data_IF_959602296350
#
_entry.id   IF_959602296350
#
_cell.length_a   1.000
_cell.length_b   1.000
_cell.length_c   1.000
_cell.angle_alpha   90.00
_cell.angle_beta   90.00
_cell.angle_gamma   90.00
#
_symmetry.space_group_name_H-M   'P 1'
#
loop_
_entity.id
_entity.type
_entity.pdbx_description
1 polymer ?
#
# COMPACT_ATOMS: atom_id res chain seq x y z
N UNK A 1 72.59 24.34 -22.29
CA UNK A 1 71.31 25.12 -21.63
C UNK A 1 70.10 23.62 -22.73
N UNK A 2 70.09 22.61 -21.47
CA UNK A 2 69.21 21.45 -22.24
C UNK A 2 67.91 21.46 -21.39
N UNK A 3 66.51 21.37 -22.62
CA UNK A 3 65.19 21.34 -22.18
C UNK A 3 64.94 20.29 -21.35
N UNK A 4 64.08 20.23 -19.73
CA UNK A 4 63.58 19.02 -19.82
C UNK A 4 62.59 18.90 -20.08
N UNK A 5 61.67 17.69 -20.78
CA UNK A 5 60.71 17.40 -21.15
C UNK A 5 59.67 16.28 -19.85
N UNK A 6 58.78 17.29 -19.61
CA UNK A 6 57.90 16.41 -18.07
C UNK A 6 57.06 16.11 -18.88
N UNK A 7 56.95 14.53 -18.82
CA UNK A 7 55.85 13.77 -19.49
C UNK A 7 55.02 13.37 -18.30
N UNK A 8 53.52 13.63 -18.73
CA UNK A 8 52.24 13.13 -18.28
C UNK A 8 51.89 11.92 -18.20
N UNK A 9 51.54 11.76 -16.91
CA UNK A 9 50.67 10.85 -17.19
C UNK A 9 49.63 10.49 -17.19
N UNK A 10 48.28 10.53 -17.83
CA UNK A 10 47.34 10.56 -17.42
C UNK A 10 47.05 8.86 -17.11
N UNK A 11 46.12 8.80 -15.82
CA UNK A 11 45.30 7.57 -15.40
C UNK A 11 43.97 7.76 -15.56
N UNK A 12 43.91 6.63 -16.29
CA UNK A 12 42.24 6.31 -16.82
C UNK A 12 41.82 5.77 -15.44
N UNK A 13 40.94 5.90 -14.48
CA UNK A 13 40.14 5.14 -14.18
C UNK A 13 39.20 4.70 -14.46
N UNK A 14 39.04 3.24 -14.83
CA UNK A 14 37.75 2.56 -15.03
C UNK A 14 36.84 2.15 -14.12
N UNK A 15 36.11 3.03 -13.97
CA UNK A 15 34.35 2.82 -13.42
C UNK A 15 34.20 1.25 -13.68
N UNK A 16 34.82 0.40 -12.82
CA UNK A 16 34.05 -1.09 -12.93
C UNK A 16 32.32 -0.43 -12.07
N UNK A 17 31.41 -0.73 -13.15
CA UNK A 17 29.71 -0.52 -12.77
C UNK A 17 29.61 -2.26 -12.53
N UNK A 18 29.54 -2.73 -11.04
CA UNK A 18 29.23 -4.16 -10.60
C UNK A 18 27.82 -3.69 -11.44
N UNK A 19 26.87 -5.08 -11.57
CA UNK A 19 25.89 -5.31 -11.86
C UNK A 19 25.29 -5.37 -10.69
N UNK A 20 24.08 -4.86 -10.39
CA UNK A 20 23.22 -4.78 -9.68
C UNK A 20 22.96 -6.44 -9.56
N UNK A 21 22.85 -6.74 -8.89
CA UNK A 21 22.37 -8.54 -8.72
C UNK A 21 20.62 -8.43 -8.19
N UNK A 22 19.37 -8.51 -8.82
CA UNK A 22 18.29 -8.10 -8.89
C UNK A 22 18.35 -9.22 -7.61
N UNK A 23 17.48 -8.57 -6.71
CA UNK A 23 17.12 -9.38 -5.15
C UNK A 23 15.78 -10.08 -5.68
N UNK A 24 16.15 -11.55 -5.50
CA UNK A 24 15.18 -12.23 -5.09
C UNK A 24 14.20 -12.26 -4.63
N UNK A 25 12.73 -11.30 -4.74
CA UNK A 25 11.67 -11.79 -3.38
C UNK A 25 11.90 -12.96 -2.39
N UNK A 26 11.43 -12.97 -1.32
CA UNK A 26 11.21 -13.73 -0.09
C UNK A 26 10.51 -14.97 -0.22
N UNK A 27 10.85 -16.26 -0.20
CA UNK A 27 10.15 -17.29 -0.11
C UNK A 27 8.53 -17.52 -0.54
N UNK A 28 8.32 -16.91 0.54
CA UNK A 28 6.72 -16.75 0.69
C UNK A 28 5.52 -16.08 -0.33
N UNK A 29 6.44 -14.66 -0.52
CA UNK A 29 6.47 -13.71 -0.98
C UNK A 29 5.88 -14.53 -2.75
N UNK A 30 6.91 -14.89 -3.32
CA UNK A 30 7.27 -15.67 -4.41
C UNK A 30 6.15 -16.90 -4.27
N UNK A 31 6.20 -17.59 -3.47
CA UNK A 31 5.25 -18.67 -3.49
C UNK A 31 3.49 -18.09 -3.45
N UNK A 32 3.13 -17.18 -2.95
CA UNK A 32 2.15 -16.57 -3.03
C UNK A 32 1.72 -15.86 -3.94
N UNK A 33 2.32 -15.28 -5.06
CA UNK A 33 2.08 -14.54 -6.30
C UNK A 33 2.40 -15.72 -7.12
N UNK A 34 2.92 -17.37 -6.87
CA UNK A 34 2.45 -18.13 -7.59
C UNK A 34 1.20 -18.89 -7.31
N UNK A 35 0.52 -19.07 -6.59
CA UNK A 35 -0.52 -19.80 -6.31
C UNK A 35 -1.29 -19.64 -7.27
N UNK A 36 -1.71 -20.92 -8.14
CA UNK A 36 -2.60 -21.20 -8.97
C UNK A 36 -4.22 -20.96 -8.70
N UNK A 37 -4.89 -20.97 -7.42
CA UNK A 37 -6.12 -20.90 -6.46
C UNK A 37 -6.12 -19.25 -6.87
N UNK A 38 -5.03 -18.51 -7.23
CA UNK A 38 -5.93 -16.93 -7.48
C UNK A 38 -6.68 -17.03 -8.20
N UNK A 39 -7.83 -15.88 -8.34
CA UNK A 39 -8.21 -15.52 -9.85
C UNK A 39 -7.71 -15.31 -10.74
N UNK A 40 -8.14 -15.33 -11.87
CA UNK A 40 -7.81 -14.99 -13.16
C UNK A 40 -7.45 -13.72 -13.07
N UNK A 41 -8.66 -12.72 -13.07
CA UNK A 41 -8.62 -11.59 -12.52
C UNK A 41 -8.06 -10.61 -11.81
N UNK A 42 -7.35 -11.16 -10.48
CA UNK A 42 -6.63 -10.91 -9.42
C UNK A 42 -5.00 -11.03 -10.20
N UNK A 43 -4.85 -11.96 -10.98
CA UNK A 43 -3.56 -12.31 -12.12
C UNK A 43 -3.36 -11.49 -12.63
N UNK A 44 -3.97 -10.49 -13.56
CA UNK A 44 -4.71 -9.89 -14.38
C UNK A 44 -3.41 -8.50 -14.24
N UNK A 45 -4.03 -7.98 -12.62
CA UNK A 45 -3.58 -6.93 -11.93
C UNK A 45 -2.12 -6.88 -11.97
N UNK A 46 -1.40 -8.15 -11.45
CA UNK A 46 0.21 -7.97 -11.37
C UNK A 46 0.97 -7.39 -12.05
N UNK A 47 0.90 -7.17 -13.31
CA UNK A 47 1.91 -6.71 -13.91
C UNK A 47 1.62 -4.59 -13.68
N UNK A 48 0.06 -4.27 -13.42
CA UNK A 48 0.54 -3.08 -13.09
C UNK A 48 0.31 -3.23 -10.94
N UNK A 49 0.14 -3.74 -10.37
CA UNK A 49 0.19 -3.59 -9.21
C UNK A 49 1.35 -4.08 -8.26
N UNK A 50 2.40 -4.98 -9.21
CA UNK A 50 3.86 -5.11 -8.67
C UNK A 50 3.31 -5.90 -6.90
N UNK A 51 2.76 -6.80 -7.38
CA UNK A 51 2.70 -7.11 -5.86
C UNK A 51 4.04 -8.06 -4.83
N UNK A 52 5.18 -8.25 -5.78
CA UNK A 52 6.48 -8.69 -4.89
C UNK A 52 6.95 -7.78 -4.36
N UNK A 53 7.26 -6.72 -4.94
CA UNK A 53 8.11 -5.03 -4.83
C UNK A 53 6.91 -4.38 -3.30
N UNK A 54 5.37 -4.68 -3.59
CA UNK A 54 4.60 -3.98 -2.87
C UNK A 54 4.72 -4.48 -1.72
N UNK A 55 4.67 -5.94 -1.41
CA UNK A 55 4.36 -6.49 -0.44
C UNK A 55 5.88 -6.91 0.25
N UNK A 56 7.05 -6.50 -0.53
CA UNK A 56 8.62 -6.49 0.39
C UNK A 56 8.71 -4.58 0.85
N UNK A 57 8.39 -3.98 0.07
CA UNK A 57 8.03 -2.86 0.94
C UNK A 57 7.32 -2.13 1.83
N UNK A 58 5.89 -3.18 1.86
CA UNK A 58 5.47 -3.57 2.82
C UNK A 58 5.41 -3.98 4.39
N UNK A 59 6.81 -4.71 4.08
CA UNK A 59 7.31 -5.44 4.79
C UNK A 59 6.92 -6.88 5.68
N UNK A 60 5.86 -6.96 4.99
CA UNK A 60 4.79 -8.03 5.59
C UNK A 60 5.25 -9.50 5.52
N UNK A 61 5.14 -10.31 6.72
CA UNK A 61 6.46 -11.93 6.53
C UNK A 61 5.64 -12.62 7.31
N UNK A 62 5.68 -13.89 7.37
CA UNK A 62 5.28 -14.86 8.06
C UNK A 62 4.91 -14.74 9.35
N UNK A 63 3.64 -15.39 10.09
CA UNK A 63 3.39 -15.37 11.81
C UNK A 63 2.85 -13.21 11.49
N UNK A 64 2.86 -12.68 10.71
CA UNK A 64 1.86 -11.33 11.27
C UNK A 64 1.06 -11.17 11.20
N UNK A 65 0.23 -10.36 11.46
CA UNK A 65 -0.92 -9.56 11.84
C UNK A 65 -0.89 -8.55 11.37
N UNK A 66 -1.69 -8.35 9.71
CA UNK A 66 -1.90 -7.61 8.83
C UNK A 66 -3.16 -7.02 8.30
N UNK A 67 -3.48 -5.60 8.45
CA UNK A 67 -4.86 -5.19 8.37
C UNK A 67 -5.39 -4.88 6.74
N UNK A 68 -5.77 -5.40 6.13
CA UNK A 68 -6.20 -5.03 4.88
C UNK A 68 -6.96 -3.67 4.39
N UNK A 69 -6.95 -2.57 4.44
CA UNK A 69 -7.86 -1.40 4.63
C UNK A 69 -8.69 -0.84 3.22
N UNK A 70 -9.91 -1.59 3.26
CA UNK A 70 -10.50 -1.22 2.18
C UNK A 70 -10.27 -2.33 1.14
N UNK A 71 -10.59 -3.76 1.18
CA UNK A 71 -9.92 -4.70 0.65
C UNK A 71 -10.30 -4.91 -0.89
N UNK A 72 -11.38 -4.42 -1.15
CA UNK A 72 -12.12 -3.97 -2.23
C UNK A 72 -12.69 -5.78 -2.78
N UNK A 73 -12.20 -6.46 -3.75
CA UNK A 73 -12.24 -8.09 -4.44
C UNK A 73 -11.59 -9.17 -3.54
N UNK A 74 -10.67 -8.32 -2.67
CA UNK A 74 -9.58 -9.20 -1.96
C UNK A 74 -8.41 -9.36 -2.47
N UNK A 75 -7.95 -8.78 -3.86
CA UNK A 75 -6.77 -8.85 -4.19
C UNK A 75 -5.61 -8.75 -3.12
N UNK A 76 -5.37 -7.84 -2.42
CA UNK A 76 -4.56 -7.88 -1.15
C UNK A 76 -4.62 -8.31 -0.49
N UNK A 77 -5.84 -9.04 0.46
CA UNK A 77 -6.25 -10.17 1.20
C UNK A 77 -5.57 -11.41 1.07
N UNK A 78 -5.86 -11.98 -0.21
CA UNK A 78 -5.56 -13.46 -0.28
C UNK A 78 -4.08 -13.22 -0.49
N UNK A 79 -3.49 -12.31 -1.24
CA UNK A 79 -1.66 -12.63 -0.93
C UNK A 79 -1.57 -12.30 0.06
N UNK A 80 -1.86 -11.04 1.31
CA UNK A 80 -1.32 -11.21 2.62
C UNK A 80 -1.70 -12.44 3.32
N UNK A 81 -2.93 -13.00 2.87
CA UNK A 81 -2.88 -14.62 3.79
C UNK A 81 -2.11 -15.60 3.58
N UNK A 82 -1.74 -15.56 2.51
CA UNK A 82 -0.27 -16.50 1.98
C UNK A 82 0.62 -16.40 2.25
N UNK A 83 0.92 -14.91 2.21
CA UNK A 83 2.18 -14.13 2.88
C UNK A 83 2.49 -14.96 4.60
N UNK A 84 0.95 -14.54 5.09
CA UNK A 84 1.95 -14.39 6.46
C UNK A 84 1.76 -16.12 7.31
N UNK A 85 0.57 -16.88 6.15
CA UNK A 85 0.53 -18.30 6.23
C UNK A 85 -0.41 -18.34 7.59
N UNK A 86 -0.32 -20.00 7.81
CA UNK A 86 -1.51 -20.14 8.91
C UNK A 86 -1.30 -19.35 10.40
N UNK A 87 -0.31 -19.29 10.90
CA UNK A 87 0.00 -18.98 12.51
C UNK A 87 0.18 -17.38 12.12
N UNK A 88 -0.17 -16.56 10.84
CA UNK A 88 -0.67 -14.96 11.03
C UNK A 88 -2.14 -14.86 10.49
N UNK A 89 -2.67 -13.51 10.98
CA UNK A 89 -3.69 -12.82 10.86
C UNK A 89 -3.68 -11.76 9.70
N UNK A 90 -4.88 -12.08 8.60
CA UNK A 90 -5.44 -10.78 7.97
C UNK A 90 -6.56 -10.23 8.51
N UNK A 91 -6.97 -9.03 9.01
CA UNK A 91 -7.83 -8.28 9.30
C UNK A 91 -8.51 -7.64 8.03
N UNK A 92 -9.07 -7.77 7.25
CA UNK A 92 -9.97 -7.19 5.92
C UNK A 92 -11.36 -6.05 6.28
N UNK A 93 -10.81 -5.24 6.73
CA UNK A 93 -11.51 -3.88 7.20
C UNK A 93 -12.36 -3.06 6.13
N UNK A 94 -13.86 -3.25 6.01
CA UNK A 94 -14.15 -2.42 5.42
C UNK A 94 -15.30 -1.49 5.85
N UNK A 95 -14.90 -0.55 5.49
CA UNK A 95 -15.53 0.90 6.50
C UNK A 95 -17.37 0.81 6.52
N UNK A 96 -17.62 1.19 7.64
CA UNK A 96 -19.37 0.78 7.56
C UNK A 96 -20.10 1.35 6.83
N UNK A 97 -19.65 2.91 6.27
CA UNK A 97 -19.68 3.81 5.41
C UNK A 97 -20.30 3.37 4.07
N UNK A 98 -19.67 2.28 3.70
CA UNK A 98 -19.38 1.91 2.28
C UNK A 98 -19.93 -0.08 2.47
N UNK A 99 -20.58 -0.63 3.46
CA UNK A 99 -20.89 -1.55 3.80
C UNK A 99 -22.11 -2.25 2.64
N UNK A 100 -23.20 -1.19 2.80
CA UNK A 100 -24.20 -1.57 1.61
C UNK A 100 -23.98 -1.03 0.34
N UNK A 101 -22.87 -0.76 0.25
CA UNK A 101 -22.59 -0.79 -1.52
C UNK A 101 -22.75 -1.56 -2.71
N UNK A 102 -23.06 -1.04 -3.71
CA UNK A 102 -23.46 -2.38 -4.43
C UNK A 102 -22.16 -3.01 -4.83
N UNK A 103 -22.51 -4.29 -4.95
CA UNK A 103 -21.58 -5.14 -4.95
C UNK A 103 -21.21 -6.18 -3.77
N UNK A 104 -21.53 -5.47 -2.70
CA UNK A 104 -21.56 -6.27 -1.30
C UNK A 104 -20.43 -6.49 -1.01
N UNK A 105 -19.49 -5.42 -0.43
CA UNK A 105 -18.18 -5.16 -0.33
C UNK A 105 -17.70 -6.64 1.33
N UNK A 106 -18.95 -6.03 2.19
CA UNK A 106 -18.55 -7.56 3.12
C UNK A 106 -18.92 -8.60 2.65
N UNK A 107 -19.81 -9.33 2.18
CA UNK A 107 -19.98 -10.46 1.52
C UNK A 107 -18.62 -11.04 0.63
N UNK A 108 -18.08 -10.40 -0.20
CA UNK A 108 -17.25 -10.61 -1.28
C UNK A 108 -16.08 -11.06 0.05
N UNK A 109 -15.65 -10.41 1.24
CA UNK A 109 -14.90 -10.72 2.05
C UNK A 109 -15.15 -11.85 2.80
N UNK A 110 -16.66 -11.89 3.47
CA UNK A 110 -17.06 -12.96 3.89
C UNK A 110 -16.50 -14.09 3.08
N UNK A 111 -17.46 -14.34 2.11
CA UNK A 111 -17.06 -15.14 1.41
C UNK A 111 -15.74 -15.62 0.53
N UNK A 112 -15.03 -14.90 0.70
CA UNK A 112 -13.08 -15.11 0.39
C UNK A 112 -12.47 -16.02 2.37
N UNK A 113 -13.11 -14.96 2.60
CA UNK A 113 -12.90 -15.91 4.20
C UNK A 113 -12.85 -17.64 4.19
N UNK A 114 -13.93 -18.02 3.67
CA UNK A 114 -14.32 -19.17 3.55
C UNK A 114 -13.58 -20.35 2.22
N UNK A 115 -12.59 -19.46 1.65
CA UNK A 115 -11.89 -20.18 0.22
C UNK A 115 -10.72 -21.41 0.93
N UNK A 116 -10.46 -22.30 0.52
CA UNK A 116 -9.31 -23.54 1.31
C UNK A 116 -8.21 -22.73 1.57
N UNK A 117 -7.90 -22.74 2.61
CA UNK A 117 -6.07 -22.05 3.26
C UNK A 117 -6.61 -20.81 3.56
N UNK A 118 -7.82 -20.11 3.73
CA UNK A 118 -8.09 -18.32 3.95
C UNK A 118 -8.50 -18.47 5.60
N UNK A 119 -8.66 -19.64 6.28
CA UNK A 119 -9.12 -19.83 7.85
C UNK A 119 -8.34 -18.48 8.94
N UNK A 120 -6.99 -18.23 8.05
CA UNK A 120 -6.64 -16.88 8.88
C UNK A 120 -7.41 -15.23 8.58
N UNK A 121 -7.72 -15.20 7.66
CA UNK A 121 -9.14 -14.07 7.22
C UNK A 121 -9.71 -13.73 8.06
N UNK A 122 -10.28 -12.22 8.50
CA UNK A 122 -11.07 -12.06 9.67
C UNK A 122 -11.58 -10.90 8.49
N UNK A 123 -12.81 -10.86 8.70
CA UNK A 123 -13.87 -9.50 8.06
C UNK A 123 -14.11 -8.98 9.13
N UNK A 124 -13.91 -7.43 9.17
CA UNK A 124 -14.32 -6.92 9.81
C UNK A 124 -14.82 -5.60 9.02
N UNK A 125 -16.43 -5.12 10.13
CA UNK A 125 -16.59 -3.94 9.37
C UNK A 125 -17.22 -3.05 10.25
N UNK A 126 -16.41 -2.05 10.63
CA UNK A 126 -16.80 -0.62 11.58
C UNK A 126 -16.57 0.70 11.31
N UNK A 127 -17.44 1.30 11.82
CA UNK A 127 -17.03 3.02 10.96
C UNK A 127 -15.27 3.18 11.13
N UNK A 128 -15.46 4.25 9.38
CA UNK A 128 -13.86 4.65 9.70
C UNK A 128 -13.35 5.43 10.60
N UNK A 129 -13.57 6.05 11.47
CA UNK A 129 -13.09 6.58 12.45
C UNK A 129 -13.29 5.72 14.10
N UNK A 130 -14.03 4.52 14.29
CA UNK A 130 -13.97 3.71 15.24
C UNK A 130 -12.65 3.58 16.24
N UNK A 131 -12.97 3.99 17.34
CA UNK A 131 -11.73 3.58 18.71
C UNK A 131 -11.80 2.18 18.48
N UNK A 132 -10.75 1.12 18.39
CA UNK A 132 -10.53 -0.09 18.03
C UNK A 132 -10.89 -0.51 19.84
N UNK A 133 -11.45 -1.64 19.87
CA UNK A 133 -11.82 -1.88 20.90
C UNK A 133 -10.00 -1.99 21.66
N UNK A 134 -10.02 -2.53 23.19
CA UNK A 134 -8.71 -2.38 24.10
C UNK A 134 -8.26 -3.41 23.40
N UNK A 135 -8.63 -4.56 23.70
CA UNK A 135 -8.09 -5.57 22.78
C UNK A 135 -7.29 -5.99 21.58
N UNK A 136 -7.99 -5.31 20.72
CA UNK A 136 -7.15 -4.95 19.39
C UNK A 136 -5.42 -3.97 19.67
N UNK A 137 -5.61 -3.60 20.39
CA UNK A 137 -4.29 -2.04 20.75
C UNK A 137 -3.69 -2.79 20.53
N UNK A 138 -2.78 -2.11 19.79
CA UNK A 138 -1.87 -2.82 19.36
C UNK A 138 -0.80 -4.30 19.07
N UNK A 139 -2.13 -4.53 18.44
CA UNK A 139 -1.95 -5.82 17.82
C UNK A 139 -1.64 -6.06 16.33
N UNK A 140 -1.85 -5.20 15.40
CA UNK A 140 -1.13 -5.41 14.28
C UNK A 140 0.34 -4.72 13.85
N UNK A 141 1.10 -5.83 13.04
CA UNK A 141 2.35 -5.44 12.52
C UNK A 141 2.30 -4.68 11.37
N UNK A 142 1.34 -4.74 10.12
CA UNK A 142 1.23 -3.67 9.37
C UNK A 142 -0.30 -3.57 9.13
N UNK A 143 -0.60 -2.36 8.90
CA UNK A 143 -1.66 -1.61 8.09
C UNK A 143 -1.48 -1.25 6.67
N UNK A 144 -2.46 -1.74 5.72
CA UNK A 144 -2.14 -0.82 4.27
C UNK A 144 -3.65 -0.59 3.91
N UNK A 145 -3.32 0.10 2.89
CA UNK A 145 -4.48 0.49 2.26
C UNK A 145 -3.86 0.99 0.63
N UNK A 146 -4.67 0.71 -0.60
CA UNK A 146 -4.19 0.73 -1.60
C UNK A 146 -5.62 1.28 -2.58
N UNK A 147 -5.13 2.50 -3.07
CA UNK A 147 -5.90 3.29 -3.87
C UNK A 147 -7.31 3.66 -3.29
N UNK A 148 -7.17 3.75 -2.10
CA UNK A 148 -8.41 3.83 -1.54
C UNK A 148 -8.25 5.28 -0.11
N UNK A 149 -7.21 5.89 0.14
CA UNK A 149 -7.31 6.98 0.93
C UNK A 149 -7.93 7.98 0.55
N UNK A 150 -7.89 8.69 -0.48
CA UNK A 150 -8.23 9.55 -1.01
C UNK A 150 -9.86 9.20 -0.89
N UNK A 151 -10.58 8.12 -1.18
CA UNK A 151 -11.95 8.27 -0.84
C UNK A 151 -12.19 8.12 0.57
N UNK A 152 -11.94 8.60 1.48
CA UNK A 152 -11.72 9.14 3.19
C UNK A 152 -12.40 10.08 2.93
N UNK A 153 -12.31 10.82 1.45
CA UNK A 153 -12.71 12.24 1.99
C UNK A 153 -13.87 12.65 0.93
N UNK A 154 -14.64 11.76 0.17
CA UNK A 154 -15.34 11.72 -0.90
C UNK A 154 -16.81 11.69 -0.22
N UNK A 155 -17.92 12.57 -0.71
CA UNK A 155 -19.10 12.69 -0.54
C UNK A 155 -19.79 11.40 0.37
N UNK A 156 -19.58 9.93 -0.29
CA UNK A 156 -20.25 9.03 -0.11
C UNK A 156 -19.76 8.43 1.42
N UNK A 157 -18.71 8.96 1.92
CA UNK A 157 -18.33 8.75 3.37
C UNK A 157 -18.85 9.73 4.77
N UNK A 158 -19.77 10.36 4.23
CA UNK A 158 -20.87 11.35 4.85
C UNK A 158 -19.92 12.08 5.91
N UNK A 159 -18.71 12.85 5.54
CA UNK A 159 -17.82 13.42 6.55
C UNK A 159 -17.38 12.78 7.63
N UNK A 160 -16.92 11.58 7.42
CA UNK A 160 -15.92 10.66 7.89
C UNK A 160 -14.55 11.49 8.67
N UNK A 161 -14.53 11.42 10.23
CA UNK A 161 -13.04 12.08 10.64
C UNK A 161 -12.12 10.87 10.09
N UNK A 162 -10.99 11.67 8.98
CA UNK A 162 -9.94 10.81 8.80
C UNK A 162 -8.92 10.98 9.68
N UNK A 163 -8.60 11.94 10.58
CA UNK A 163 -8.08 12.22 11.30
C UNK A 163 -8.20 11.36 12.41
N UNK A 164 -9.72 11.03 13.15
CA UNK A 164 -10.08 9.84 13.88
C UNK A 164 -9.35 8.61 13.05
N UNK A 165 -9.10 8.62 11.63
CA UNK A 165 -9.13 7.20 11.09
C UNK A 165 -7.78 6.83 11.66
N UNK A 166 -7.00 7.75 11.59
CA UNK A 166 -5.55 7.81 11.16
C UNK A 166 -5.04 7.38 12.78
N UNK A 167 -5.56 8.13 13.59
CA UNK A 167 -5.23 7.76 14.92
C UNK A 167 -5.82 6.36 15.74
N UNK A 168 -6.90 5.97 15.11
CA UNK A 168 -7.49 4.63 14.73
C UNK A 168 -6.69 3.50 14.63
N UNK A 169 -6.16 3.76 13.55
CA UNK A 169 -4.87 3.07 12.97
C UNK A 169 -3.72 2.64 13.71
N UNK A 170 -2.88 4.42 14.12
CA UNK A 170 -1.90 4.44 15.03
C UNK A 170 -2.01 3.14 16.33
N UNK A 171 -3.04 3.37 16.99
CA UNK A 171 -3.26 2.54 18.32
C UNK A 171 -3.82 1.15 17.82
N UNK A 172 -4.15 0.35 16.58
CA UNK A 172 -3.86 -0.74 16.51
C UNK A 172 -2.91 -1.29 16.15
N UNK A 173 -1.90 -0.10 15.98
CA UNK A 173 -0.31 -1.18 15.39
C UNK A 173 0.29 -1.39 16.95
N UNK A 174 1.49 -2.06 17.16
CA UNK A 174 2.17 -2.55 17.54
C UNK A 174 3.29 -1.52 17.54
N UNK A 175 4.30 -0.95 18.59
CA UNK A 175 5.51 0.21 18.80
C UNK A 175 6.35 -1.20 17.61
N UNK A 176 6.82 0.22 16.59
CA UNK A 176 7.15 -0.12 15.16
C UNK A 176 6.97 -0.89 14.34
N UNK A 177 5.79 -1.18 14.46
CA UNK A 177 4.17 -1.31 13.70
C UNK A 177 4.43 -0.42 12.23
N UNK A 178 4.11 -1.01 10.87
CA UNK A 178 3.83 -0.34 10.01
C UNK A 178 2.78 -0.04 9.70
N UNK A 179 2.31 1.32 8.78
CA UNK A 179 1.59 1.88 8.32
C UNK A 179 1.71 2.13 6.65
N UNK A 180 1.39 1.17 5.88
CA UNK A 180 1.23 1.35 4.42
C UNK A 180 0.43 2.23 3.34
N UNK A 181 0.51 3.19 2.94
CA UNK A 181 -0.18 3.72 1.96
C UNK A 181 0.68 4.25 0.72
N UNK A 182 -0.67 3.58 0.11
CA UNK A 182 -0.07 3.75 -2.00
C UNK A 182 -1.22 4.24 -2.07
N UNK A 183 -1.72 4.98 -2.78
CA UNK A 183 -2.38 5.81 -3.74
C UNK A 183 -2.22 6.91 -4.86
N UNK A 184 -3.29 7.12 -5.64
CA UNK A 184 -2.95 7.87 -6.73
C UNK A 184 -2.39 9.53 -6.67
N UNK A 185 -1.27 9.59 -7.40
CA UNK A 185 -1.36 11.13 -6.74
C UNK A 185 -2.15 11.84 -7.84
N UNK A 186 -2.20 13.09 -6.93
CA UNK A 186 -2.88 14.36 -8.04
C UNK A 186 -1.49 15.44 -7.53
N UNK A 187 -1.35 16.31 -8.65
CA UNK A 187 -0.59 17.56 -8.74
C UNK A 187 -0.25 18.58 -7.03
N UNK A 188 1.02 18.16 -7.06
CA UNK A 188 1.58 18.84 -5.88
C UNK A 188 0.81 20.11 -5.66
N UNK A 189 0.71 20.20 -4.20
CA UNK A 189 0.16 21.82 -3.97
C UNK A 189 -1.65 21.76 -4.15
N UNK A 190 -2.34 20.62 -4.62
CA UNK A 190 -3.72 20.22 -4.76
C UNK A 190 -4.33 20.05 -3.96
N UNK A 191 -3.65 19.59 -2.52
CA UNK A 191 -4.49 19.25 -1.12
C UNK A 191 -5.42 18.38 -1.10
N UNK A 192 -6.70 18.52 -0.93
CA UNK A 192 -7.85 17.68 -1.08
C UNK A 192 -8.63 17.50 -2.63
N UNK A 193 -8.15 18.67 -3.43
CA UNK A 193 -9.65 19.26 -4.41
C UNK A 193 -9.69 18.26 -5.35
N UNK A 194 -8.98 17.13 -5.74
CA UNK A 194 -8.92 16.36 -6.64
C UNK A 194 -9.46 14.86 -6.30
N UNK A 195 -9.97 14.59 -5.02
CA UNK A 195 -10.33 13.56 -4.29
C UNK A 195 -11.35 12.77 -4.88
N UNK A 196 -12.50 13.62 -4.82
CA UNK A 196 -13.96 13.09 -5.07
C UNK A 196 -13.65 13.25 -7.03
N UNK A 197 -13.15 14.11 -7.55
CA UNK A 197 -13.76 14.38 -9.06
C UNK A 197 -12.38 13.13 -10.09
N UNK A 198 -11.12 13.19 -9.51
CA UNK A 198 -10.37 12.67 -9.87
C UNK A 198 -9.36 11.13 -9.10
N UNK A 199 -9.85 11.05 -8.26
CA UNK A 199 -9.66 9.83 -7.56
C UNK A 199 -8.40 9.99 -7.33
N UNK A 200 -7.85 11.27 -6.73
CA UNK A 200 -6.53 11.08 -6.67
C UNK A 200 -6.11 12.03 -5.56
N UNK A 201 -5.07 12.47 -4.44
CA UNK A 201 -4.92 13.05 -3.40
C UNK A 201 -3.02 13.52 -4.03
N UNK A 202 -3.55 14.81 -3.37
CA UNK A 202 -1.33 15.40 -2.68
C UNK A 202 -0.76 13.97 -1.96
N UNK A 203 -0.21 13.67 -2.62
CA UNK A 203 1.24 12.88 -1.45
C UNK A 203 1.29 14.11 -0.15
N UNK A 204 2.42 14.78 -0.43
CA UNK A 204 2.24 15.80 0.30
C UNK A 204 1.17 15.76 1.82
N UNK A 205 -0.28 16.26 1.61
CA UNK A 205 -1.41 16.34 2.28
C UNK A 205 -1.48 15.13 3.01
N UNK A 206 -1.85 13.88 2.48
CA UNK A 206 -2.03 12.42 2.64
C UNK A 206 -0.54 12.28 3.95
N UNK A 207 0.68 12.45 3.60
CA UNK A 207 1.99 12.30 4.47
C UNK A 207 1.36 13.51 5.73
N UNK A 208 1.38 14.32 5.52
CA UNK A 208 1.20 15.45 6.71
C UNK A 208 -0.04 15.01 7.86
N UNK A 209 -0.80 14.46 7.52
CA UNK A 209 -2.01 14.33 8.08
C UNK A 209 -2.18 12.81 8.88
N UNK A 210 -1.21 11.88 8.19
CA UNK A 210 -0.84 10.72 8.42
C UNK A 210 0.29 11.02 10.13
N UNK A 211 1.38 11.77 9.50
CA UNK A 211 2.35 12.08 10.42
C UNK A 211 1.69 13.02 11.91
N UNK A 212 0.70 13.98 11.65
CA UNK A 212 -0.17 14.13 13.16
C UNK A 212 -0.80 13.28 13.53
N UNK A 213 -1.38 11.97 13.48
CA UNK A 213 -1.54 11.10 14.26
C UNK A 213 -0.61 10.24 14.87
N UNK A 214 1.15 10.81 15.01
CA UNK A 214 1.69 10.75 15.39
C UNK A 214 3.01 9.46 14.64
N UNK A 215 2.69 8.97 13.76
CA UNK A 215 3.28 8.20 13.22
C UNK A 215 4.59 8.86 12.30
N UNK A 216 5.88 8.76 12.21
CA UNK A 216 6.92 8.98 11.90
C UNK A 216 7.11 8.33 10.10
N UNK A 217 7.36 9.01 9.00
CA UNK A 217 7.57 8.72 7.89
C UNK A 217 8.83 7.86 7.92
N UNK A 218 8.85 6.81 7.14
CA UNK A 218 9.65 5.78 7.32
C UNK A 218 10.48 5.41 5.84
N UNK A 219 9.72 5.97 5.12
CA UNK A 219 10.01 6.32 3.95
C UNK A 219 9.52 5.82 2.33
N UNK A 220 9.68 5.72 1.51
CA UNK A 220 9.10 6.32 0.16
C UNK A 220 9.33 4.86 -1.04
N UNK A 221 8.48 4.03 -1.83
CA UNK A 221 9.10 3.41 -2.97
C UNK A 221 8.60 3.72 -4.41
N UNK A 222 9.37 4.36 -5.21
CA UNK A 222 8.86 4.59 -6.46
C UNK A 222 8.53 3.60 -7.58
N UNK A 223 7.98 1.91 -6.79
CA UNK A 223 7.64 0.87 -7.82
C UNK A 223 6.67 1.17 -8.20
N UNK A 224 5.91 2.08 -8.13
CA UNK A 224 4.56 2.17 -8.83
C UNK A 224 3.81 3.44 -9.45
N UNK A 225 5.54 4.34 -9.25
CA UNK A 225 5.38 5.69 -10.09
C UNK A 225 5.68 5.26 -11.44
N UNK A 226 4.77 6.83 -11.77
CA UNK A 226 4.58 6.46 -13.64
C UNK A 226 5.12 8.19 -13.75
N UNK A 227 5.79 8.97 -14.33
CA UNK A 227 6.23 10.01 -14.90
C UNK A 227 5.30 10.72 -15.31
N UNK A 228 5.25 9.67 -16.79
CA UNK A 228 4.45 10.09 -17.72
C UNK A 228 2.84 10.05 -17.42
N UNK A 229 2.19 10.05 -16.16
CA UNK A 229 0.89 10.68 -15.91
C UNK A 229 0.80 11.89 -15.53
N UNK A 230 0.29 12.91 -16.18
CA UNK A 230 0.36 13.95 -15.91
C UNK A 230 -0.72 14.61 -14.34
N UNK A 231 -1.16 13.16 -13.81
CA UNK A 231 -2.29 13.31 -12.71
C UNK A 231 -3.33 14.87 -12.30
N UNK A 232 -3.88 14.80 -13.27
CA UNK A 232 -4.50 15.28 -14.18
C UNK A 232 -6.36 14.68 -14.32
N UNK A 233 -6.23 13.87 -15.16
CA UNK A 233 -7.30 13.09 -15.66
C UNK A 233 -7.43 11.90 -14.94
N UNK A 234 -9.12 11.84 -14.76
CA UNK A 234 -9.83 10.50 -14.04
C UNK A 234 -8.98 9.53 -14.12
N UNK A 235 -8.70 8.42 -12.74
CA UNK A 235 -7.90 7.49 -12.73
C UNK A 235 -8.55 6.36 -13.37
N UNK A 236 -9.73 6.58 -13.49
CA UNK A 236 -10.65 5.79 -14.54
C UNK A 236 -10.96 5.99 -15.92
N UNK A 237 -10.06 7.23 -16.49
CA UNK A 237 -9.97 7.44 -18.03
C UNK A 237 -9.46 6.28 -18.83
N UNK A 238 -9.79 5.68 -19.48
CA UNK A 238 -9.59 4.66 -20.50
C UNK A 238 -7.94 4.85 -20.60
N UNK A 239 -7.28 6.08 -21.25
CA UNK A 239 -5.71 6.51 -21.41
C UNK A 239 -4.74 6.11 -20.52
N UNK A 240 -5.36 6.13 -19.10
CA UNK A 240 -4.20 6.30 -17.78
C UNK A 240 -4.63 5.17 -16.91
N UNK A 241 -6.09 4.37 -16.50
CA UNK A 241 -6.63 3.20 -16.01
C UNK A 241 -5.22 2.07 -15.94
N UNK A 242 -4.81 2.08 -14.72
CA UNK A 242 -3.72 0.99 -14.14
C UNK A 242 -2.78 1.38 -14.66
N UNK A 243 -2.51 2.65 -14.88
CA UNK A 243 -0.92 3.40 -15.57
C UNK A 243 -0.71 4.62 -14.85
N UNK A 244 -1.41 4.99 -13.42
CA UNK A 244 -1.66 6.10 -13.25
C UNK A 244 -0.40 5.95 -12.01
N UNK A 245 0.02 7.42 -12.05
CA UNK A 245 1.40 7.74 -11.41
C UNK A 245 0.94 8.20 -9.40
N UNK A 246 1.38 6.91 -8.81
CA UNK A 246 1.31 6.38 -7.56
C UNK A 246 1.94 6.09 -6.71
N UNK A 247 2.06 7.54 -5.45
CA UNK A 247 3.27 7.43 -4.56
C UNK A 247 2.77 5.79 -3.41
N UNK A 248 3.65 5.21 -3.20
CA UNK A 248 4.24 4.41 -1.84
C UNK A 248 4.56 4.90 -0.85
N UNK A 249 4.08 5.02 0.21
CA UNK A 249 4.47 5.73 1.58
C UNK A 249 4.08 4.65 2.69
N UNK A 250 5.64 4.60 3.47
CA UNK A 250 5.41 3.93 5.03
C UNK A 250 5.98 4.85 6.06
N UNK A 251 5.30 4.93 6.59
CA UNK A 251 5.26 5.29 8.14
C UNK A 251 5.68 3.89 9.33
N UNK A 252 5.89 4.39 10.30
CA UNK A 252 6.33 3.83 11.56
C UNK A 252 5.40 4.55 12.64
N UNK A 253 4.80 3.36 13.41
CA UNK A 253 4.63 3.93 14.93
C UNK A 253 5.78 3.44 15.93
N UNK A 254 5.98 4.78 16.17
CA UNK A 254 7.49 4.95 17.08
C UNK A 254 7.71 3.87 18.42
#
# INVERSE_FOLDING_TARGET
MTPIRFAAAAATLALFAAPFAAHAAPPAITAAIADTGRPAADVAKDASRKPAEVIEFARIKPGETVMDIWPGSGYWTRLFSDVVGPTGKVYSYIPAEIADFKGDPVGVIKKLATEPGRGNVVEVSDPLASPPPPQFEGVLDVAFTFENYHDTYDPFMKGADVAGFNRAVFKLLKHGGYYVVIDHAAPAGSGLSETNHNHRIDPATARAEIEKAGFVFDGESKVLANPDDPRTALVFDPSIKGKTDRFAYRFRKP
#
